data_IF_410648556990
#
_entry.id   IF_410648556990
#
_cell.length_a   1.000
_cell.length_b   1.000
_cell.length_c   1.000
_cell.angle_alpha   90.00
_cell.angle_beta   90.00
_cell.angle_gamma   90.00
#
_symmetry.space_group_name_H-M   'P 1'
#
loop_
_entity.id
_entity.type
_entity.pdbx_description
1 polymer ?
#
# COMPACT_ATOMS: atom_id res chain seq x y z
N UNK A 1 2.72 -20.53 -13.94
CA UNK A 1 4.03 -20.67 -14.30
C UNK A 1 5.22 -19.76 -13.97
N UNK A 2 5.14 -18.48 -14.22
CA UNK A 2 5.41 -17.48 -13.46
C UNK A 2 5.16 -16.65 -11.89
N UNK A 3 3.66 -16.91 -11.43
CA UNK A 3 4.04 -16.65 -10.34
C UNK A 3 4.31 -17.68 -9.24
N UNK A 4 4.19 -18.99 -9.74
CA UNK A 4 5.32 -20.14 -8.90
C UNK A 4 6.72 -20.02 -8.74
N UNK A 5 7.62 -19.50 -10.02
CA UNK A 5 8.38 -19.01 -9.64
C UNK A 5 8.96 -17.35 -9.33
N UNK A 6 7.83 -16.55 -9.09
CA UNK A 6 7.84 -15.86 -7.99
C UNK A 6 7.57 -15.85 -6.67
N UNK A 7 7.25 -17.27 -5.93
CA UNK A 7 6.65 -17.49 -5.20
C UNK A 7 7.90 -18.33 -4.57
N UNK A 8 8.53 -18.69 -5.56
CA UNK A 8 9.64 -19.81 -4.95
C UNK A 8 10.94 -18.74 -4.88
N UNK A 9 11.06 -17.74 -5.54
CA UNK A 9 12.17 -16.83 -5.91
C UNK A 9 11.96 -15.99 -4.76
N UNK A 10 11.12 -15.52 -3.93
CA UNK A 10 10.88 -14.18 -2.91
C UNK A 10 10.88 -15.36 -1.84
N UNK A 11 9.99 -16.76 -1.92
CA UNK A 11 10.66 -17.47 -0.23
C UNK A 11 12.12 -17.98 -0.44
N UNK A 12 12.93 -18.31 -1.74
CA UNK A 12 14.46 -17.61 -1.54
C UNK A 12 15.00 -16.81 -0.97
N UNK A 13 14.62 -16.04 -1.60
CA UNK A 13 15.03 -14.35 -0.94
C UNK A 13 15.24 -14.25 0.60
N UNK A 14 13.79 -14.52 1.06
CA UNK A 14 13.26 -14.89 2.48
C UNK A 14 14.38 -16.44 3.33
N UNK A 15 14.77 -16.65 2.36
CA UNK A 15 15.61 -17.96 3.26
C UNK A 15 17.08 -17.20 3.11
N UNK A 16 17.64 -16.73 2.10
CA UNK A 16 18.92 -16.22 1.83
C UNK A 16 19.07 -14.87 3.03
N UNK A 17 18.32 -14.27 3.03
CA UNK A 17 17.88 -13.50 4.36
C UNK A 17 18.52 -13.88 5.66
N UNK A 18 17.83 -15.40 5.90
CA UNK A 18 18.11 -15.48 6.79
C UNK A 18 19.97 -15.84 7.06
N UNK A 19 20.53 -15.98 6.18
CA UNK A 19 22.16 -16.08 6.13
C UNK A 19 22.77 -14.73 5.99
N UNK A 20 22.27 -13.94 5.67
CA UNK A 20 23.00 -12.72 5.62
C UNK A 20 22.89 -11.62 7.19
N UNK A 21 24.05 -12.06 8.03
CA UNK A 21 24.75 -11.31 9.09
C UNK A 21 24.27 -9.86 9.42
N UNK A 22 23.28 -9.58 9.24
CA UNK A 22 23.04 -7.97 9.66
C UNK A 22 23.15 -7.99 10.81
N UNK A 23 24.30 -7.31 11.55
CA UNK A 23 24.59 -7.62 12.94
C UNK A 23 23.75 -7.38 14.09
N UNK A 24 23.52 -8.13 15.07
CA UNK A 24 22.88 -8.21 16.36
C UNK A 24 22.03 -7.77 16.53
N UNK A 25 20.96 -6.77 15.84
CA UNK A 25 19.59 -5.93 15.90
C UNK A 25 18.59 -7.00 15.66
N UNK A 26 18.91 -8.16 15.09
CA UNK A 26 18.27 -9.52 14.48
C UNK A 26 18.19 -10.58 14.86
N UNK A 27 19.07 -10.79 16.07
CA UNK A 27 18.89 -12.08 17.17
C UNK A 27 17.55 -12.87 17.90
N UNK A 28 16.42 -11.83 17.72
CA UNK A 28 15.19 -12.29 18.19
C UNK A 28 14.34 -12.86 17.69
N UNK A 29 14.85 -13.42 16.31
CA UNK A 29 13.38 -14.30 15.89
C UNK A 29 14.02 -15.29 14.76
N UNK A 30 14.93 -16.02 15.50
CA UNK A 30 15.41 -17.65 15.27
C UNK A 30 14.77 -18.74 15.89
N UNK A 31 13.29 -18.21 15.87
CA UNK A 31 12.77 -19.80 16.70
C UNK A 31 11.33 -20.31 15.79
N UNK A 32 10.93 -19.42 14.38
CA UNK A 32 9.72 -19.97 14.25
C UNK A 32 9.94 -21.00 13.22
N UNK A 33 9.43 -21.61 12.88
CA UNK A 33 9.69 -22.69 11.29
C UNK A 33 7.82 -21.79 11.00
N UNK A 34 8.28 -21.36 9.49
CA UNK A 34 7.52 -21.14 8.27
C UNK A 34 7.01 -22.48 7.72
N UNK A 35 6.10 -22.85 8.23
CA UNK A 35 5.60 -23.73 8.14
C UNK A 35 4.00 -23.03 7.25
N UNK A 36 4.51 -23.05 5.72
CA UNK A 36 3.46 -22.31 4.80
C UNK A 36 1.96 -22.98 4.63
N UNK A 37 2.29 -24.59 5.03
CA UNK A 37 1.30 -25.56 5.64
C UNK A 37 1.54 -26.17 6.85
N UNK A 38 1.30 -25.85 8.40
CA UNK A 38 1.05 -26.68 9.35
C UNK A 38 -0.14 -27.65 8.97
N UNK A 39 0.44 -28.86 9.53
CA UNK A 39 -0.89 -29.77 9.19
C UNK A 39 -2.14 -29.23 10.39
N UNK A 40 -3.10 -29.07 8.99
CA UNK A 40 -4.68 -28.58 8.90
C UNK A 40 -4.74 -28.04 10.32
N UNK A 41 -4.38 -26.09 10.53
CA UNK A 41 -4.59 -25.37 11.27
C UNK A 41 -6.15 -25.07 11.56
N UNK A 42 -6.80 -25.56 12.84
CA UNK A 42 -8.18 -25.26 12.59
C UNK A 42 -8.10 -23.98 12.66
N UNK A 43 -9.02 -23.25 11.69
CA UNK A 43 -9.55 -22.10 11.23
C UNK A 43 -9.31 -21.31 12.67
N UNK A 44 -10.35 -21.83 13.25
CA UNK A 44 -10.76 -20.78 14.56
C UNK A 44 -9.25 -20.96 15.80
N UNK A 45 -8.20 -21.28 15.59
CA UNK A 45 -6.99 -21.16 16.30
C UNK A 45 -5.98 -20.03 15.70
N UNK A 46 -6.44 -19.88 13.82
CA UNK A 46 -5.65 -18.71 13.46
C UNK A 46 -6.23 -17.20 13.61
N UNK A 47 -7.38 -17.53 14.22
CA UNK A 47 -8.50 -15.82 14.48
C UNK A 47 -8.22 -16.06 15.82
N UNK A 48 -7.54 -16.96 16.62
CA UNK A 48 -7.90 -16.33 18.27
C UNK A 48 -7.26 -15.41 18.84
N UNK A 49 -7.63 -14.73 19.79
CA UNK A 49 -7.11 -13.37 20.44
C UNK A 49 -5.81 -13.39 20.92
N UNK A 50 -5.03 -14.65 21.05
CA UNK A 50 -3.70 -15.33 21.58
C UNK A 50 -3.14 -15.10 20.77
N UNK A 51 -3.37 -15.42 19.31
CA UNK A 51 -2.66 -15.86 18.30
C UNK A 51 -2.41 -14.31 17.47
N UNK A 52 -3.27 -13.82 17.21
CA UNK A 52 -3.39 -12.15 17.23
C UNK A 52 -2.31 -10.99 17.90
N UNK A 53 -2.75 -11.74 19.16
CA UNK A 53 -1.56 -10.73 20.29
C UNK A 53 -0.24 -11.27 20.15
N UNK A 54 -0.04 -12.83 19.54
CA UNK A 54 1.27 -13.22 19.55
C UNK A 54 1.94 -12.76 18.32
N UNK A 55 1.32 -12.85 17.55
CA UNK A 55 2.10 -12.24 15.78
C UNK A 55 2.05 -10.23 16.40
N UNK A 56 1.41 -9.67 16.87
CA UNK A 56 1.32 -8.25 16.73
C UNK A 56 2.66 -8.63 17.64
N UNK A 57 2.81 -9.08 18.92
CA UNK A 57 4.05 -9.18 19.80
C UNK A 57 5.05 -9.19 19.11
N UNK A 58 5.52 -10.05 17.92
CA UNK A 58 6.60 -10.63 17.42
C UNK A 58 6.56 -9.58 16.11
N UNK A 59 5.86 -8.53 16.04
CA UNK A 59 5.74 -8.19 14.47
C UNK A 59 5.36 -8.86 13.34
N UNK A 60 4.28 -10.00 13.42
CA UNK A 60 3.98 -10.53 12.39
C UNK A 60 2.96 -9.64 11.66
N UNK A 61 2.98 -10.03 10.18
CA UNK A 61 2.07 -9.12 9.36
C UNK A 61 0.53 -8.92 9.33
N UNK A 62 0.21 -8.68 10.73
CA UNK A 62 -0.97 -8.47 11.34
C UNK A 62 -2.00 -7.38 10.32
N UNK A 63 -1.22 -6.46 9.78
CA UNK A 63 -2.21 -5.00 9.32
C UNK A 63 -1.90 -5.41 7.77
N UNK A 64 -1.12 -6.30 7.13
CA UNK A 64 -1.03 -6.81 6.22
C UNK A 64 -2.24 -7.68 5.49
N UNK A 65 -2.54 -8.61 7.09
CA UNK A 65 -3.58 -9.74 6.83
C UNK A 65 -4.98 -8.89 7.16
N UNK A 66 -4.97 -7.94 7.59
CA UNK A 66 -6.08 -7.23 7.83
C UNK A 66 -6.63 -6.33 7.02
N UNK A 67 -5.99 -5.94 6.31
CA UNK A 67 -5.90 -4.89 4.89
C UNK A 67 -6.34 -6.01 3.91
N UNK A 68 -5.72 -7.15 3.80
CA UNK A 68 -5.88 -8.38 2.56
C UNK A 68 -7.33 -8.88 2.95
N UNK A 69 -7.78 -9.20 4.32
CA UNK A 69 -9.45 -9.46 4.73
C UNK A 69 -10.29 -8.52 4.09
N UNK A 70 -10.18 -7.46 4.92
CA UNK A 70 -11.09 -6.15 4.26
C UNK A 70 -11.21 -6.09 2.68
N UNK A 71 -10.33 -6.10 2.20
CA UNK A 71 -10.14 -5.99 0.59
C UNK A 71 -11.13 -7.12 0.08
N UNK A 72 -11.03 -7.90 0.59
CA UNK A 72 -11.37 -9.41 -0.12
C UNK A 72 -13.15 -9.79 0.47
N UNK A 73 -12.84 -9.50 1.67
CA UNK A 73 -14.90 -9.07 2.18
C UNK A 73 -15.37 -8.41 1.30
N UNK A 74 -15.34 -6.97 1.13
CA UNK A 74 -15.57 -5.52 0.42
C UNK A 74 -16.13 -6.25 -0.92
N UNK A 75 -15.07 -6.84 -1.58
CA UNK A 75 -15.01 -7.78 -2.96
C UNK A 75 -16.00 -8.64 -2.88
N UNK A 76 -16.13 -9.42 -2.34
CA UNK A 76 -17.36 -10.46 -2.20
C UNK A 76 -18.72 -9.84 -2.12
N UNK A 77 -18.62 -8.79 -1.52
CA UNK A 77 -19.79 -8.09 -1.89
C UNK A 77 -20.19 -6.89 -2.66
N UNK A 78 -19.24 -6.52 -3.36
CA UNK A 78 -18.95 -5.98 -4.67
C UNK A 78 -19.39 -7.16 -5.68
N UNK A 79 -18.64 -7.99 -5.64
CA UNK A 79 -19.54 -9.32 -6.19
C UNK A 79 -20.61 -9.93 -6.22
N UNK A 80 -21.35 -10.00 -5.39
CA UNK A 80 -23.15 -10.11 -4.97
C UNK A 80 -23.64 -9.47 -5.12
N UNK A 81 -23.51 -7.94 -4.83
CA UNK A 81 -24.28 -7.14 -5.64
C UNK A 81 -23.81 -6.87 -6.99
N UNK A 82 -22.66 -7.51 -7.75
CA UNK A 82 -22.69 -7.60 -9.15
C UNK A 82 -23.87 -8.39 -9.98
N UNK A 83 -24.19 -9.78 -9.02
CA UNK A 83 -25.41 -10.58 -9.71
C UNK A 83 -26.33 -10.41 -9.17
N UNK A 84 -26.67 -9.59 -8.13
CA UNK A 84 -28.02 -9.14 -7.40
C UNK A 84 -28.71 -8.21 -7.41
N UNK A 85 -28.33 -7.23 -7.45
CA UNK A 85 -28.26 -5.71 -7.28
C UNK A 85 -27.60 -5.05 -8.28
N UNK A 86 -27.41 -4.78 -9.48
CA UNK A 86 -26.54 -3.89 -10.21
C UNK A 86 -26.80 -2.67 -9.67
N UNK A 87 -27.89 -1.68 -9.35
CA UNK A 87 -27.79 -0.54 -8.76
C UNK A 87 -27.56 -0.17 -7.60
N UNK A 88 -27.23 -1.15 -6.84
CA UNK A 88 -26.45 -1.23 -5.48
C UNK A 88 -25.64 -1.58 -5.38
N UNK A 89 -24.24 -2.15 -6.14
CA UNK A 89 -22.82 -1.76 -6.94
C UNK A 89 -22.73 -0.50 -7.01
N UNK A 90 -23.39 -0.08 -8.12
CA UNK A 90 -23.02 1.40 -8.34
C UNK A 90 -23.21 2.65 -7.70
N UNK A 91 -24.10 2.12 -7.04
CA UNK A 91 -24.16 2.92 -5.43
C UNK A 91 -22.89 3.12 -4.62
N UNK A 92 -22.18 2.05 -4.21
CA UNK A 92 -21.47 1.71 -3.31
C UNK A 92 -20.07 2.37 -4.03
N UNK A 93 -19.82 1.52 -5.36
CA UNK A 93 -18.61 1.78 -6.09
C UNK A 93 -18.81 3.49 -6.48
N UNK A 94 -20.02 4.00 -6.70
CA UNK A 94 -20.02 5.45 -6.96
C UNK A 94 -19.89 6.38 -6.10
N UNK A 95 -20.18 6.00 -4.42
CA UNK A 95 -19.73 6.55 -2.89
C UNK A 95 -18.52 6.45 -2.75
N UNK A 96 -17.57 5.60 -3.23
CA UNK A 96 -16.34 4.83 -2.51
C UNK A 96 -15.22 5.42 -3.58
N UNK A 97 -15.17 5.25 -4.90
CA UNK A 97 -14.71 5.75 -6.00
C UNK A 97 -13.76 7.09 -6.24
N UNK A 98 -12.81 7.08 -6.13
CA UNK A 98 -11.23 8.54 -6.50
C UNK A 98 -12.27 9.35 -7.54
N UNK A 99 -12.41 10.04 -8.19
CA UNK A 99 -12.75 11.14 -9.47
C UNK A 99 -12.43 12.61 -9.07
N UNK A 100 -11.07 13.05 -9.48
CA UNK A 100 -10.19 14.36 -9.29
C UNK A 100 -11.71 15.17 -9.57
N UNK A 101 -12.11 15.47 -10.05
CA UNK A 101 -14.26 16.58 -10.12
C UNK A 101 -14.39 16.49 -8.58
N UNK A 102 -14.37 15.31 -8.09
CA UNK A 102 -15.42 15.59 -6.89
C UNK A 102 -14.74 15.22 -5.30
N UNK A 103 -13.17 14.55 -5.80
CA UNK A 103 -12.29 14.54 -4.81
C UNK A 103 -12.13 15.06 -3.33
N UNK A 104 -12.25 16.54 -3.84
CA UNK A 104 -12.19 17.40 -2.08
C UNK A 104 -13.61 17.59 -1.70
N UNK A 105 -14.95 17.26 -2.47
CA UNK A 105 -16.27 17.69 -1.81
C UNK A 105 -16.59 16.21 -1.37
N UNK A 106 -16.01 15.11 -1.64
CA UNK A 106 -15.72 13.63 -0.95
C UNK A 106 -14.41 13.04 -0.65
N UNK A 107 -13.87 13.72 0.45
CA UNK A 107 -12.64 13.29 0.82
C UNK A 107 -12.49 12.05 1.51
N UNK A 108 -13.30 11.08 1.78
CA UNK A 108 -13.62 9.80 2.16
C UNK A 108 -12.59 9.35 1.27
N UNK A 109 -13.37 9.54 -0.15
CA UNK A 109 -12.62 8.56 -1.45
C UNK A 109 -11.24 8.32 -1.60
N UNK A 110 -10.36 9.13 -0.86
CA UNK A 110 -9.20 8.67 -1.16
C UNK A 110 -8.77 7.72 0.11
N UNK A 111 -9.63 7.48 0.83
CA UNK A 111 -8.88 5.74 1.88
C UNK A 111 -10.27 4.92 1.09
N UNK A 112 -11.67 5.21 1.07
CA UNK A 112 -12.39 3.84 0.64
C UNK A 112 -12.14 3.68 -1.32
N UNK A 113 -11.42 4.15 -1.76
CA UNK A 113 -11.09 3.62 -2.98
C UNK A 113 -10.08 2.97 -3.03
N UNK A 114 -9.16 2.98 -2.31
CA UNK A 114 -8.06 1.76 -1.99
C UNK A 114 -8.72 0.56 -1.38
N UNK A 115 -10.36 0.18 -0.86
CA UNK A 115 -10.81 -1.36 -0.58
C UNK A 115 -11.51 -1.79 -1.28
N UNK A 116 -11.86 -0.72 -2.40
CA UNK A 116 -12.76 -1.08 -3.63
C UNK A 116 -11.79 -1.88 -4.53
N UNK A 117 -12.72 -3.13 -5.18
CA UNK A 117 -11.86 -3.74 -6.78
C UNK A 117 -13.18 -4.10 -7.51
N UNK A 118 -12.91 -4.25 -8.30
CA UNK A 118 -13.96 -4.58 -9.96
C UNK A 118 -14.02 -6.03 -9.89
N UNK A 119 -15.23 -6.34 -9.47
CA UNK A 119 -16.13 -7.87 -9.28
C UNK A 119 -15.68 -8.74 -10.22
N UNK A 120 -16.16 -8.41 -11.58
CA UNK A 120 -16.15 -8.86 -12.52
C UNK A 120 -14.52 -9.64 -12.97
N UNK A 121 -13.87 -9.21 -12.66
CA UNK A 121 -12.46 -9.24 -12.76
C UNK A 121 -11.15 -9.79 -11.65
N UNK A 122 -11.51 -11.00 -11.49
CA UNK A 122 -10.79 -11.76 -10.44
C UNK A 122 -8.98 -11.42 -10.09
N UNK A 123 -8.40 -11.24 -11.54
CA UNK A 123 -7.33 -11.08 -12.13
C UNK A 123 -7.15 -9.22 -10.92
N UNK A 124 -7.73 -8.50 -10.60
CA UNK A 124 -7.89 -7.08 -10.57
C UNK A 124 -7.60 -7.42 -8.83
N UNK A 125 -8.28 -8.26 -7.84
CA UNK A 125 -8.11 -8.06 -6.76
C UNK A 125 -6.74 -9.26 -6.16
N UNK A 126 -6.73 -10.33 -7.30
CA UNK A 126 -5.98 -11.41 -7.12
C UNK A 126 -4.49 -10.47 -7.25
N UNK A 127 -3.96 -9.65 -8.51
CA UNK A 127 -2.57 -8.89 -8.23
C UNK A 127 -2.56 -8.18 -7.50
N UNK A 128 -3.56 -6.82 -6.91
CA UNK A 128 -3.82 -6.16 -5.60
C UNK A 128 -3.26 -7.21 -4.40
N UNK A 129 -4.13 -8.23 -4.18
CA UNK A 129 -3.51 -8.84 -2.25
C UNK A 129 -2.28 -9.62 -2.92
N UNK A 130 -1.99 -10.55 -3.89
CA UNK A 130 -0.54 -11.06 -4.18
C UNK A 130 0.59 -10.44 -4.24
N UNK A 131 0.42 -9.07 -4.46
CA UNK A 131 1.51 -8.06 -4.56
C UNK A 131 1.32 -7.50 -2.60
N UNK A 132 0.25 -7.27 -2.37
CA UNK A 132 0.34 -6.47 -0.81
C UNK A 132 1.02 -7.96 -0.10
N UNK A 133 0.37 -9.00 -0.26
CA UNK A 133 1.47 -10.49 0.56
C UNK A 133 3.03 -10.82 0.32
N UNK A 134 3.48 -10.11 -0.63
CA UNK A 134 4.66 -10.83 -1.19
C UNK A 134 5.37 -9.55 -0.51
N UNK A 135 4.85 -7.86 -0.44
CA UNK A 135 5.81 -6.90 -0.20
C UNK A 135 5.79 -6.72 0.98
N UNK A 136 4.10 -6.47 1.52
CA UNK A 136 4.05 -6.46 2.74
C UNK A 136 4.61 -6.87 3.99
N UNK A 137 4.55 -7.99 4.17
CA UNK A 137 5.40 -8.39 5.38
C UNK A 137 6.52 -8.34 5.59
N UNK A 138 7.29 -7.99 4.54
CA UNK A 138 8.59 -7.47 4.79
C UNK A 138 8.75 -5.96 5.21
N UNK A 139 8.24 -5.31 4.47
CA UNK A 139 7.98 -3.61 5.35
C UNK A 139 7.33 -3.65 6.58
N UNK A 140 6.23 -4.37 6.72
CA UNK A 140 5.61 -4.43 8.31
C UNK A 140 6.50 -4.72 9.08
N UNK A 141 7.62 -6.04 9.27
CA UNK A 141 8.02 -6.12 10.02
C UNK A 141 9.75 -5.58 10.35
N UNK A 142 9.96 -4.34 9.21
CA UNK A 142 11.10 -3.37 9.46
C UNK A 142 10.67 -2.44 10.25
N UNK A 143 9.56 -2.06 9.55
CA UNK A 143 8.90 -0.49 10.16
C UNK A 143 8.08 -0.67 11.23
N UNK A 144 7.32 -1.87 11.61
CA UNK A 144 6.41 -1.97 12.65
C UNK A 144 5.05 -1.99 12.15
N UNK A 145 3.86 -2.04 12.94
CA UNK A 145 2.61 -1.98 12.41
C UNK A 145 2.09 -0.96 12.04
N UNK A 146 2.14 0.47 12.86
CA UNK A 146 1.58 1.57 12.42
C UNK A 146 2.43 2.46 11.44
N UNK A 147 3.78 2.56 11.38
CA UNK A 147 4.61 3.12 10.49
C UNK A 147 4.33 2.29 8.96
N UNK A 148 4.08 1.10 9.21
CA UNK A 148 3.51 0.71 7.62
C UNK A 148 1.98 0.65 7.66
N UNK A 149 1.52 1.06 8.06
CA UNK A 149 0.07 1.20 7.82
C UNK A 149 -0.56 2.58 7.23
N UNK A 150 0.64 3.73 8.03
CA UNK A 150 1.00 5.30 8.00
C UNK A 150 1.45 5.50 6.66
N UNK A 151 2.52 4.39 5.84
CA UNK A 151 3.16 4.42 4.59
C UNK A 151 1.80 4.09 3.78
N UNK A 152 1.07 2.69 3.99
CA UNK A 152 0.09 2.48 2.70
C UNK A 152 -0.95 2.99 2.52
N UNK A 153 -1.45 3.89 3.78
CA UNK A 153 -2.14 4.91 3.18
C UNK A 153 -2.54 6.71 3.08
N UNK A 154 -1.17 6.89 3.34
CA UNK A 154 -0.18 7.81 2.55
C UNK A 154 -0.28 7.71 1.38
N UNK A 155 -0.06 6.78 1.18
CA UNK A 155 0.46 6.19 -0.44
C UNK A 155 -0.70 6.17 -1.65
N UNK A 156 -1.80 5.59 -0.50
CA UNK A 156 -2.74 5.76 -1.47
C UNK A 156 -3.38 7.14 -1.23
N UNK A 157 -3.59 7.90 -0.54
CA UNK A 157 -3.74 9.22 -0.75
C UNK A 157 -2.96 10.02 -1.92
N UNK A 158 -1.98 9.63 -1.86
CA UNK A 158 -0.92 10.11 -2.84
C UNK A 158 -1.15 9.92 -3.99
N UNK A 159 -1.76 8.69 -4.06
CA UNK A 159 -2.20 8.15 -5.96
C UNK A 159 -3.45 8.99 -6.33
N UNK A 160 -4.49 9.30 -5.01
CA UNK A 160 -5.75 10.20 -5.05
C UNK A 160 -5.21 11.91 -5.76
N UNK A 161 -3.73 12.24 -5.15
CA UNK A 161 -2.87 13.46 -5.67
C UNK A 161 -2.90 13.37 -6.80
N UNK A 162 -2.31 12.71 -7.26
CA UNK A 162 -1.26 12.08 -8.69
C UNK A 162 -2.37 12.32 -9.37
N UNK A 163 -3.77 11.58 -9.29
CA UNK A 163 -4.73 11.88 -10.17
C UNK A 163 -5.30 13.40 -10.73
N UNK A 164 -5.07 13.89 -9.25
CA UNK A 164 -5.98 15.67 -9.52
C UNK A 164 -4.49 16.61 -9.86
N UNK A 165 -3.17 16.27 -9.90
CA UNK A 165 -2.08 17.21 -10.49
C UNK A 165 -2.48 16.66 -12.33
N UNK A 166 -2.59 15.72 -12.36
CA UNK A 166 -3.32 14.97 -13.60
C UNK A 166 -4.30 15.35 -14.68
N UNK A 167 -4.63 15.60 -13.74
CA UNK A 167 -6.59 16.17 -13.90
C UNK A 167 -6.57 18.33 -14.10
N UNK A 168 -5.29 18.40 -13.68
CA UNK A 168 -5.32 19.80 -13.70
C UNK A 168 -4.42 20.32 -14.84
N UNK A 169 -3.26 19.16 -15.01
CA UNK A 169 -2.32 19.01 -16.35
C UNK A 169 -2.73 18.85 -17.34
N UNK A 170 -3.65 17.76 -17.34
CA UNK A 170 -3.90 17.64 -18.74
C UNK A 170 -4.49 18.47 -19.60
N UNK A 171 -4.54 18.53 -20.92
CA UNK A 171 -5.64 19.06 -21.96
C UNK A 171 -7.32 18.59 -21.62
N UNK A 172 -8.39 19.52 -21.60
CA UNK A 172 -9.36 19.21 -21.58
C UNK A 172 -9.87 18.83 -20.66
N UNK A 173 -11.07 17.92 -20.18
CA UNK A 173 -12.22 17.30 -19.16
C UNK A 173 -11.89 16.04 -18.97
N UNK A 174 -11.34 15.29 -19.43
CA UNK A 174 -11.00 14.23 -19.21
C UNK A 174 -10.16 13.76 -18.50
N UNK A 175 -8.95 14.28 -17.67
CA UNK A 175 -8.68 13.65 -16.65
C UNK A 175 -9.36 14.00 -15.50
N UNK A 176 -10.29 15.00 -15.14
CA UNK A 176 -11.24 15.29 -14.01
C UNK A 176 -12.39 13.91 -14.17
N UNK A 177 -13.04 13.76 -15.05
CA UNK A 177 -13.72 12.79 -15.28
C UNK A 177 -13.49 11.61 -14.52
N UNK A 178 -11.77 10.87 -14.76
CA UNK A 178 -11.15 9.81 -14.46
C UNK A 178 -11.41 9.26 -13.18
N UNK A 179 -12.36 7.97 -13.31
CA UNK A 179 -12.68 7.57 -11.77
C UNK A 179 -11.40 6.92 -11.59
N UNK A 180 -11.12 5.78 -10.58
CA UNK A 180 -10.36 4.89 -10.18
C UNK A 180 -10.68 4.04 -8.84
N UNK A 181 -10.45 3.42 -8.05
CA UNK A 181 -10.39 2.06 -7.31
C UNK A 181 -9.23 1.07 -7.41
N UNK A 182 -9.02 0.78 -6.59
CA UNK A 182 -8.21 -0.18 -6.01
C UNK A 182 -7.04 -0.01 -5.18
N UNK A 183 -6.32 -1.02 -4.44
CA UNK A 183 -5.16 -1.04 -3.18
C UNK A 183 -4.06 -0.78 -4.30
N UNK A 184 -4.21 -0.30 -5.32
CA UNK A 184 -3.17 -0.50 -6.34
C UNK A 184 -1.74 0.61 -6.16
N UNK A 185 -2.84 2.36 -5.85
CA UNK A 185 -1.82 3.39 -5.97
C UNK A 185 -1.29 3.17 -4.96
N UNK A 186 -1.42 2.75 -3.34
CA UNK A 186 -1.00 2.18 -1.75
C UNK A 186 0.13 1.13 -2.24
N UNK A 187 -0.12 0.38 -3.03
CA UNK A 187 1.01 -1.05 -3.53
C UNK A 187 2.42 -0.63 -4.22
N UNK A 188 2.00 0.64 -5.45
CA UNK A 188 3.40 1.20 -5.60
C UNK A 188 3.99 2.01 -4.87
N UNK A 189 2.96 2.87 -3.99
CA UNK A 189 4.51 3.39 -2.62
C UNK A 189 5.19 2.57 -1.86
N UNK A 190 4.55 1.04 -1.56
CA UNK A 190 5.14 0.14 -1.13
C UNK A 190 6.26 -0.07 -1.67
N UNK A 191 6.22 -0.39 -2.88
CA UNK A 191 6.99 -0.78 -4.11
C UNK A 191 8.23 -0.09 -3.52
N UNK A 192 8.10 1.85 -3.75
CA UNK A 192 8.99 2.08 -3.83
C UNK A 192 10.20 2.62 -2.39
N UNK A 193 9.07 2.34 -1.43
CA UNK A 193 9.27 2.13 -0.03
C UNK A 193 10.39 1.15 -0.09
N UNK A 194 9.99 -0.31 -0.65
CA UNK A 194 10.60 -1.64 -0.68
C UNK A 194 12.25 -1.35 -1.76
N UNK A 195 12.12 -0.78 -2.61
CA UNK A 195 13.25 0.15 -3.80
C UNK A 195 14.48 1.14 -2.67
N UNK A 196 13.86 1.64 -2.09
CA UNK A 196 14.81 2.70 -0.95
C UNK A 196 15.24 1.91 -0.12
N UNK A 197 14.50 0.75 0.78
CA UNK A 197 15.58 -0.18 1.34
C UNK A 197 15.99 -1.14 1.17
N UNK A 198 16.17 -1.53 -0.01
CA UNK A 198 16.91 -2.82 -0.92
C UNK A 198 17.94 -1.92 -1.04
N UNK A 199 17.87 -0.68 -1.77
CA UNK A 199 19.37 -0.06 -2.83
C UNK A 199 19.82 0.08 -1.27
N UNK A 200 19.35 0.53 -0.26
CA UNK A 200 20.45 1.07 1.05
C UNK A 200 21.05 -0.43 2.06
N UNK A 201 20.46 -1.60 1.86
CA UNK A 201 21.24 -2.75 2.10
C UNK A 201 21.73 -3.59 1.39
N UNK A 202 22.33 -2.63 -0.05
CA UNK A 202 22.27 -3.75 -1.03
C UNK A 202 21.92 -5.02 -1.73
N UNK A 203 20.73 -5.34 -1.49
CA UNK A 203 20.14 -6.03 -1.88
C UNK A 203 19.50 -6.14 -3.23
N UNK A 204 19.96 -7.36 -4.24
CA UNK A 204 19.33 -7.48 -5.42
C UNK A 204 17.68 -7.27 -5.41
N UNK A 205 17.61 -6.49 -6.73
CA UNK A 205 16.28 -5.73 -7.18
C UNK A 205 15.58 -6.04 -7.89
N UNK A 206 16.00 -7.09 -8.58
CA UNK A 206 15.85 -7.12 -10.38
C UNK A 206 14.82 -7.47 -10.63
N UNK A 207 14.25 -8.90 -9.70
CA UNK A 207 12.97 -9.41 -9.79
C UNK A 207 11.73 -7.88 -9.32
N UNK A 208 12.17 -7.28 -8.61
CA UNK A 208 11.45 -6.06 -8.27
C UNK A 208 11.11 -5.46 -9.14
N UNK A 209 12.30 -4.94 -9.87
CA UNK A 209 12.15 -3.64 -11.33
C UNK A 209 11.53 -4.50 -12.28
N UNK A 210 11.43 -5.87 -12.20
CA UNK A 210 11.10 -6.36 -13.55
C UNK A 210 9.44 -6.50 -13.33
N UNK A 211 8.81 -7.18 -11.77
CA UNK A 211 7.23 -6.89 -11.53
C UNK A 211 6.95 -5.55 -11.36
N UNK A 212 7.52 -4.83 -11.01
CA UNK A 212 6.89 -2.72 -11.37
C UNK A 212 7.25 -2.70 -12.34
N UNK A 213 7.76 -2.77 -13.74
CA UNK A 213 7.99 -2.57 -14.97
C UNK A 213 6.49 -3.20 -15.76
N UNK A 214 6.43 -4.32 -15.38
CA UNK A 214 4.87 -5.39 -15.46
C UNK A 214 3.90 -4.27 -15.55
N UNK A 215 3.74 -4.06 -14.01
CA UNK A 215 2.92 -3.41 -13.39
C UNK A 215 2.72 -1.89 -14.07
N UNK A 216 3.57 -1.30 -14.37
CA UNK A 216 3.72 -0.06 -14.63
C UNK A 216 3.46 -0.25 -16.44
N UNK A 217 3.67 -1.18 -16.98
CA UNK A 217 3.45 -1.24 -18.22
C UNK A 217 1.96 -2.00 -18.49
N UNK A 218 1.15 -2.30 -18.02
CA UNK A 218 0.17 -2.86 -17.58
C UNK A 218 -1.36 -1.28 -18.27
N UNK A 219 -1.38 -0.26 -17.57
CA UNK A 219 -2.35 0.36 -18.43
C UNK A 219 -1.93 1.07 -19.77
N UNK A 220 -0.87 0.09 -20.26
CA UNK A 220 -0.73 0.51 -21.85
C UNK A 220 -1.46 -0.36 -22.65
N UNK A 221 -1.67 -1.50 -21.73
CA UNK A 221 -2.30 -3.04 -22.36
C UNK A 221 -3.37 -2.98 -21.77
N UNK A 222 -4.35 -2.65 -20.66
CA UNK A 222 -5.55 -2.76 -20.15
C UNK A 222 -6.07 -1.21 -19.93
N UNK A 223 -7.47 -1.24 -20.85
CA UNK A 223 -8.01 0.09 -20.36
C UNK A 223 -8.56 0.46 -18.88
N UNK A 224 -8.39 1.37 -18.90
CA UNK A 224 -9.27 1.56 -17.26
C UNK A 224 -7.96 1.84 -16.28
N UNK A 225 -6.96 1.55 -16.44
CA UNK A 225 -6.17 1.69 -15.21
C UNK A 225 -5.47 2.95 -15.01
N UNK A 226 -5.56 3.58 -13.85
CA UNK A 226 -5.71 4.81 -13.74
C UNK A 226 -4.33 4.72 -13.12
N UNK A 227 -2.75 5.15 -13.97
CA UNK A 227 -1.47 5.30 -13.69
C UNK A 227 -1.23 6.57 -13.24
N UNK A 228 -1.81 7.50 -13.27
CA UNK A 228 -1.83 8.22 -12.71
C UNK A 228 -1.37 8.28 -10.87
N UNK A 229 -2.67 7.80 -10.43
CA UNK A 229 -2.54 6.83 -8.92
C UNK A 229 -1.22 6.06 -8.84
N UNK A 230 -0.93 5.22 -9.59
CA UNK A 230 0.41 4.32 -9.44
C UNK A 230 1.47 5.30 -9.61
N UNK A 231 1.48 6.71 -10.03
CA UNK A 231 2.94 7.36 -10.14
C UNK A 231 2.58 8.00 -8.63
N UNK A 232 1.63 8.80 -8.35
CA UNK A 232 1.49 9.43 -7.45
C UNK A 232 1.39 8.87 -6.07
N UNK A 233 1.22 7.52 -5.84
CA UNK A 233 1.44 6.46 -4.75
C UNK A 233 2.80 5.81 -4.74
N UNK A 234 3.44 6.20 -5.72
CA UNK A 234 5.13 5.62 -6.08
C UNK A 234 6.10 6.66 -5.36
N UNK A 235 5.40 8.05 -5.91
CA UNK A 235 5.98 9.37 -5.33
C UNK A 235 5.94 9.08 -3.81
N UNK A 236 5.14 9.89 -3.16
CA UNK A 236 4.19 9.55 -1.87
C UNK A 236 5.22 8.66 -0.76
N UNK A 237 4.97 7.04 -1.32
CA UNK A 237 5.66 6.11 -1.14
C UNK A 237 7.54 6.34 -0.35
N UNK A 238 7.77 6.63 -1.86
CA UNK A 238 8.92 6.80 -1.86
C UNK A 238 9.69 8.22 -1.22
N UNK A 239 9.10 9.09 -1.29
CA UNK A 239 9.44 10.05 -0.33
C UNK A 239 8.84 10.65 1.23
N UNK A 240 8.25 9.87 1.48
CA UNK A 240 8.14 9.31 3.03
C UNK A 240 9.15 8.36 3.63
N UNK A 241 9.26 7.16 2.56
CA UNK A 241 10.76 6.33 3.14
C UNK A 241 12.41 6.91 2.94
N UNK A 242 12.08 7.80 2.15
CA UNK A 242 13.31 8.65 2.08
C UNK A 242 13.55 9.37 3.05
N UNK A 243 13.02 9.97 3.23
CA UNK A 243 12.62 10.89 4.83
C UNK A 243 13.33 10.05 6.02
N UNK A 244 12.45 8.85 6.17
CA UNK A 244 12.58 8.15 7.31
C UNK A 244 13.97 7.75 7.30
N UNK A 245 14.53 7.57 6.18
CA UNK A 245 16.06 6.94 5.96
C UNK A 245 17.09 7.59 6.29
N UNK A 246 16.92 9.30 5.50
CA UNK A 246 17.99 9.87 5.33
C UNK A 246 17.86 11.37 7.08
N UNK A 247 16.43 11.32 7.89
CA UNK A 247 16.55 12.26 8.48
C UNK A 247 17.39 11.60 9.71
N UNK A 248 18.25 12.83 10.29
CA UNK A 248 19.73 12.78 11.52
C UNK A 248 18.90 11.73 12.28
N UNK A 249 19.47 10.73 13.05
CA UNK A 249 18.88 9.85 14.21
C UNK A 249 19.11 11.22 15.33
N UNK A 250 18.18 11.30 15.94
CA UNK A 250 18.08 12.36 17.14
C UNK A 250 18.78 12.05 17.87
N UNK A 251 19.98 12.81 18.37
CA UNK A 251 20.72 12.70 19.15
C UNK A 251 20.64 11.45 20.36
N UNK A 252 21.11 10.38 20.38
CA UNK A 252 20.92 9.79 21.73
C UNK A 252 21.74 10.37 22.67
N UNK A 253 20.36 10.70 23.24
CA UNK A 253 20.94 10.63 25.18
C UNK A 253 21.12 8.83 25.36
N UNK A 254 22.11 9.04 26.14
CA UNK A 254 22.23 7.59 26.49
C UNK A 254 21.23 7.11 27.53
N UNK A 255 20.61 6.40 27.03
CA UNK A 255 19.46 5.66 27.85
C UNK A 255 17.99 5.77 27.62
N UNK A 256 17.51 6.66 26.73
CA UNK A 256 15.86 6.95 26.93
C UNK A 256 15.12 6.54 26.42
N UNK A 257 15.31 6.39 24.60
CA UNK A 257 14.78 5.88 23.51
C UNK A 257 14.59 4.69 23.16
N UNK A 258 12.85 3.97 23.49
CA UNK A 258 13.07 2.64 22.55
C UNK A 258 13.09 2.58 20.98
N UNK A 259 14.26 2.18 19.93
CA UNK A 259 14.39 2.63 18.61
C UNK A 259 12.71 2.11 17.82
N UNK A 260 12.03 1.69 18.17
CA UNK A 260 10.56 1.49 17.83
C UNK A 260 9.58 2.98 17.72
N UNK A 261 9.15 3.28 18.83
CA UNK A 261 9.09 4.60 19.26
C UNK A 261 9.33 6.42 18.48
N UNK A 262 10.82 6.00 18.38
CA UNK A 262 11.56 6.75 17.51
C UNK A 262 11.37 6.86 16.05
N UNK A 263 10.67 5.77 15.62
CA UNK A 263 10.76 5.32 14.45
C UNK A 263 8.88 6.08 13.99
N UNK A 264 8.17 5.76 15.06
CA UNK A 264 6.81 6.40 15.01
C UNK A 264 6.58 7.37 15.00
N UNK A 265 7.04 8.11 16.10
CA UNK A 265 7.21 9.49 16.08
C UNK A 265 7.49 9.84 14.73
N UNK A 266 8.77 9.81 14.11
CA UNK A 266 8.92 10.27 12.67
C UNK A 266 8.58 10.10 11.24
N UNK A 267 7.90 8.84 11.58
CA UNK A 267 6.46 8.77 10.97
C UNK A 267 5.75 9.35 10.97
N UNK A 268 5.14 9.61 12.27
CA UNK A 268 3.88 10.58 12.34
C UNK A 268 4.24 12.29 11.93
N UNK A 269 5.72 12.67 12.40
CA UNK A 269 5.83 13.42 11.75
C UNK A 269 6.30 14.25 10.52
N UNK A 270 7.08 13.45 9.68
CA UNK A 270 7.31 13.25 8.44
C UNK A 270 5.89 13.07 7.26
N UNK A 271 4.96 11.63 8.14
CA UNK A 271 4.06 11.66 7.69
C UNK A 271 2.85 12.88 7.76
N UNK A 272 2.89 13.55 8.59
CA UNK A 272 1.83 14.77 8.77
C UNK A 272 2.61 16.06 7.39
N UNK A 273 3.83 16.32 7.50
CA UNK A 273 4.50 16.66 6.85
C UNK A 273 3.78 16.39 5.47
N UNK A 274 4.38 15.61 5.10
CA UNK A 274 3.63 15.04 3.58
C UNK A 274 2.46 15.14 3.45
N UNK A 275 1.36 14.68 4.10
CA UNK A 275 -0.09 14.80 3.96
C UNK A 275 -0.25 16.17 3.97
N UNK A 276 0.49 17.54 5.11
CA UNK A 276 0.07 18.70 3.95
C UNK A 276 0.23 19.36 2.95
N UNK A 277 1.79 18.46 2.63
CA UNK A 277 2.10 18.85 1.41
C UNK A 277 1.11 18.54 -0.04
N UNK A 278 0.35 17.44 0.35
CA UNK A 278 -0.22 17.07 -0.65
C UNK A 278 -1.80 17.21 -0.43
N UNK A 279 -2.25 18.04 0.58
CA UNK A 279 -3.23 18.47 0.93
C UNK A 279 -3.14 20.04 0.20
N UNK A 280 -2.06 20.75 0.04
CA UNK A 280 -1.72 21.77 -0.55
C UNK A 280 -1.87 21.79 -1.69
N UNK A 281 -0.99 20.79 -2.80
CA UNK A 281 -1.04 20.54 -4.06
C UNK A 281 -2.64 19.95 -4.41
N UNK A 282 -3.78 19.46 -3.73
CA UNK A 282 -4.39 19.25 -4.26
C UNK A 282 -5.70 20.41 -3.92
N UNK A 283 -5.55 21.32 -3.11
CA UNK A 283 -6.16 22.80 -3.87
C UNK A 283 -5.87 23.65 -4.47
N UNK A 284 -4.51 23.60 -4.62
CA UNK A 284 -3.88 24.07 -6.06
C UNK A 284 -4.18 23.85 -7.00
N UNK A 285 -4.49 22.34 -7.33
CA UNK A 285 -5.28 21.63 -8.43
C UNK A 285 -6.42 22.15 -8.50
N UNK A 286 -7.22 22.52 -7.31
CA UNK A 286 -8.74 22.74 -7.58
C UNK A 286 -9.38 23.86 -7.87
N UNK A 287 -8.46 24.73 -8.14
CA UNK A 287 -8.14 25.82 -9.09
C UNK A 287 -8.96 25.89 -10.08
N UNK A 288 -8.16 24.88 -10.69
CA UNK A 288 -8.18 24.04 -12.26
C UNK A 288 -9.76 23.28 -12.62
N UNK A 289 -10.27 23.01 -11.79
CA UNK A 289 -11.36 22.02 -11.05
C UNK A 289 -12.70 23.03 -12.09
N UNK A 290 -13.50 22.30 -13.16
CA UNK A 290 -14.24 23.34 -14.40
C UNK A 290 -15.91 23.34 -13.65
N UNK A 291 -15.81 22.45 -12.11
CA UNK A 291 -16.91 22.69 -11.25
C UNK A 291 -16.50 23.42 -9.95
N UNK A 292 -15.84 23.59 -9.55
CA UNK A 292 -14.61 23.97 -8.10
C UNK A 292 -15.62 24.12 -6.92
N UNK A 293 -14.67 24.24 -6.34
CA UNK A 293 -15.09 24.13 -4.86
C UNK A 293 -16.09 25.68 -4.43
N UNK A 294 -15.59 26.56 -5.20
CA UNK A 294 -15.63 28.08 -4.71
C UNK A 294 -16.24 28.70 -6.38
N UNK A 295 -16.99 27.97 -7.07
CA UNK A 295 -17.71 28.19 -8.49
C UNK A 295 -19.09 27.58 -8.29
#
# INVERSE_FOLDING_TARGET
>A
MLVALFTARAMQLAAQWRQCNVGNAFRYSAGMPYNLFPGSPNLRSLFSRHAIRSQWRSNGPVVVSTIIMICTAIWVVELLLSLVWPAGLEAMVGFGRIAPLTALRRPWTFITSMFLHQPRTLLHILFNMLTLWSVGPVLERLMGHWPFLMLYVLSGIGGGAGMMVWAALAPGYQGWLTAAYGASGALFGLFAAMMVVFRRTGQEMTSMFIWMAINFAMPLIVPGIAWQAHVGGFIAGGVLTLLLTHAPRLRRRAGAVRPRADLLTRTLAWGAVLLAVMIAVMLACEVANPIGLFS
#
